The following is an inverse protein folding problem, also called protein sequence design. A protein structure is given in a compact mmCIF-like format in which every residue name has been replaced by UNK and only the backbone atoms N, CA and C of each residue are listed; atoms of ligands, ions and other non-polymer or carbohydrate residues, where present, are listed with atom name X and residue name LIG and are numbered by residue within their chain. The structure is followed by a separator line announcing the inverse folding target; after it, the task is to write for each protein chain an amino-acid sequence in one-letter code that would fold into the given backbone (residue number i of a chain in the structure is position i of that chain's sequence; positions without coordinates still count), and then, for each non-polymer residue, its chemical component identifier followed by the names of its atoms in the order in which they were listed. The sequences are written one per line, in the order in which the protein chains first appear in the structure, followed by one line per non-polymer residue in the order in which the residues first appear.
data_IF_888708729463
#
_entry.id   IF_888708729463
#
_cell.length_a   1.000
_cell.length_b   1.000
_cell.length_c   1.000
_cell.angle_alpha   90.00
_cell.angle_beta   90.00
_cell.angle_gamma   90.00
#
_symmetry.space_group_name_H-M   'P 1'
#
loop_
_entity.id
_entity.type
_entity.pdbx_description
1 polymer ?
#
# COMPACT_ATOMS: atom_id res chain seq x y z
N UNK A 1 -28.27 -16.95 9.53
CA UNK A 1 -26.78 -17.21 9.67
C UNK A 1 -25.82 -17.24 8.43
N UNK A 2 -25.03 -15.72 9.37
CA UNK A 2 -24.28 -15.68 7.79
C UNK A 2 -22.89 -16.88 7.62
N UNK A 3 -22.24 -16.69 6.26
CA UNK A 3 -21.01 -17.90 6.45
C UNK A 3 -20.31 -17.87 7.37
N UNK A 4 -19.72 -19.09 7.90
CA UNK A 4 -18.82 -19.24 8.56
C UNK A 4 -17.01 -18.96 7.91
N UNK A 5 -16.27 -18.04 8.92
CA UNK A 5 -15.06 -17.93 8.00
C UNK A 5 -14.33 -18.08 9.20
N UNK A 6 -13.03 -18.62 8.85
CA UNK A 6 -12.16 -18.94 9.67
C UNK A 6 -10.80 -18.58 9.00
N UNK A 7 -9.84 -17.59 9.28
CA UNK A 7 -8.50 -17.21 8.99
C UNK A 7 -7.26 -18.51 9.58
N UNK A 8 -6.68 -18.78 8.17
CA UNK A 8 -5.92 -19.82 8.62
C UNK A 8 -4.64 -18.80 8.18
N UNK A 9 -3.32 -18.42 9.07
CA UNK A 9 -2.15 -18.03 9.24
C UNK A 9 -1.38 -18.80 9.20
N UNK A 10 -0.25 -18.64 8.20
CA UNK A 10 1.36 -19.45 8.18
C UNK A 10 2.39 -18.71 8.02
N UNK A 11 3.12 -19.38 8.79
CA UNK A 11 4.14 -18.66 9.47
C UNK A 11 5.63 -19.96 9.39
N UNK A 12 6.68 -19.13 8.06
CA UNK A 12 7.26 -20.91 8.02
C UNK A 12 6.45 -22.40 8.14
N UNK A 13 6.82 -23.13 9.32
CA UNK A 13 5.90 -24.43 9.24
C UNK A 13 5.20 -24.50 10.30
N UNK A 14 4.07 -23.17 10.41
CA UNK A 14 3.70 -23.21 11.36
C UNK A 14 2.06 -22.86 10.70
N UNK A 15 0.65 -22.73 11.21
CA UNK A 15 -0.61 -22.44 10.76
C UNK A 15 -1.53 -22.71 11.76
N UNK A 16 -1.95 -21.41 12.00
CA UNK A 16 -2.75 -20.79 13.02
C UNK A 16 -4.31 -20.54 12.69
N UNK A 17 -4.97 -21.25 13.46
CA UNK A 17 -6.56 -21.47 12.88
C UNK A 17 -7.31 -20.31 14.24
N UNK A 18 -7.84 -18.90 13.67
CA UNK A 18 -8.64 -18.14 14.18
C UNK A 18 -9.89 -17.80 13.49
N UNK A 19 -11.27 -18.33 14.40
CA UNK A 19 -12.27 -18.16 13.89
C UNK A 19 -12.78 -16.20 13.60
N UNK A 20 -13.71 -16.64 12.78
CA UNK A 20 -14.71 -15.08 12.67
C UNK A 20 -16.22 -15.51 13.31
N UNK A 21 -16.35 -14.72 14.48
CA UNK A 21 -17.75 -14.51 15.12
C UNK A 21 -18.26 -13.21 15.11
N UNK A 22 -19.73 -13.26 14.86
CA UNK A 22 -20.96 -12.50 15.01
C UNK A 22 -20.26 -11.29 16.31
N UNK A 23 -19.66 -10.25 16.48
CA UNK A 23 -19.74 -9.41 17.40
C UNK A 23 -20.45 -7.83 16.71
N UNK A 24 -21.09 -7.66 17.53
CA UNK A 24 -22.29 -6.46 17.28
C UNK A 24 -22.42 -5.86 15.95
N UNK A 25 -22.73 -7.22 15.24
CA UNK A 25 -23.71 -7.12 14.14
C UNK A 25 -22.65 -7.65 13.02
N UNK A 26 -21.00 -7.39 13.31
CA UNK A 26 -20.10 -8.10 12.35
C UNK A 26 -19.34 -8.75 13.01
N UNK A 27 -18.63 -9.88 11.45
CA UNK A 27 -17.68 -10.38 12.24
C UNK A 27 -16.55 -10.37 12.38
N UNK A 28 -16.27 -10.65 13.15
CA UNK A 28 -14.83 -10.11 14.19
C UNK A 28 -14.04 -11.42 14.14
N UNK A 29 -12.75 -11.59 14.11
CA UNK A 29 -11.50 -12.55 14.53
C UNK A 29 -11.41 -12.56 16.11
N UNK A 30 -11.41 -13.45 16.46
CA UNK A 30 -11.57 -13.94 17.97
C UNK A 30 -10.00 -15.04 18.41
N UNK A 31 -9.72 -14.67 19.58
CA UNK A 31 -8.35 -15.87 20.00
C UNK A 31 -9.58 -16.59 21.12
N UNK A 32 -10.58 -16.73 21.39
CA UNK A 32 -11.31 -17.18 22.20
C UNK A 32 -11.43 -18.80 21.77
N UNK A 33 -11.02 -19.13 20.47
CA UNK A 33 -10.90 -20.22 20.17
C UNK A 33 -9.75 -20.19 19.72
N UNK A 34 -8.23 -21.07 19.25
CA UNK A 34 -7.50 -21.24 18.46
C UNK A 34 -6.98 -22.46 18.18
N UNK A 35 -6.40 -22.95 17.32
CA UNK A 35 -5.85 -24.17 16.62
C UNK A 35 -4.59 -24.28 16.55
N UNK A 36 -2.83 -24.01 17.07
CA UNK A 36 -1.76 -23.91 16.05
C UNK A 36 -1.88 -25.48 15.80
N UNK A 37 -1.06 -25.61 14.65
CA UNK A 37 -0.17 -26.26 14.10
C UNK A 37 0.88 -26.73 13.53
N UNK A 38 2.02 -27.13 13.64
CA UNK A 38 3.56 -27.37 13.48
C UNK A 38 4.53 -28.11 12.74
N UNK A 39 4.66 -28.07 11.83
CA UNK A 39 5.96 -29.01 11.39
C UNK A 39 4.97 -30.26 10.45
N UNK A 40 5.65 -31.18 11.36
CA UNK A 40 5.29 -32.75 10.63
C UNK A 40 3.26 -32.97 11.36
N UNK A 41 3.05 -31.65 12.05
CA UNK A 41 1.19 -32.17 12.11
C UNK A 41 0.21 -31.23 11.24
N UNK A 42 0.82 -30.78 10.80
CA UNK A 42 0.47 -29.53 9.31
C UNK A 42 -0.10 -30.74 8.29
N UNK A 43 -0.65 -31.48 8.63
CA UNK A 43 -1.34 -32.12 7.47
C UNK A 43 -2.97 -32.04 7.03
N UNK A 44 -3.35 -32.79 5.98
CA UNK A 44 -4.46 -31.95 5.44
C UNK A 44 -5.65 -32.79 6.30
N UNK A 45 -5.25 -34.20 6.94
CA UNK A 45 -6.40 -34.24 7.72
C UNK A 45 -6.24 -33.59 8.93
N UNK A 46 -5.10 -32.98 9.33
CA UNK A 46 -5.23 -32.21 10.63
C UNK A 46 -5.74 -30.82 10.43
N UNK A 47 -5.42 -30.16 9.83
CA UNK A 47 -5.99 -29.18 8.96
C UNK A 47 -7.42 -29.06 8.73
N UNK A 48 -8.15 -30.25 8.44
CA UNK A 48 -9.44 -30.53 8.01
C UNK A 48 -10.03 -30.26 9.02
N UNK A 49 -9.63 -31.23 10.08
CA UNK A 49 -9.96 -31.46 12.07
C UNK A 49 -10.04 -30.34 12.54
N UNK A 50 -9.10 -29.15 12.36
CA UNK A 50 -8.91 -28.40 13.22
C UNK A 50 -9.82 -26.92 12.43
N UNK A 51 -10.16 -26.64 10.94
CA UNK A 51 -11.64 -26.41 10.59
C UNK A 51 -12.97 -26.64 11.18
N UNK A 52 -13.10 -28.20 11.10
CA UNK A 52 -14.79 -28.83 11.57
C UNK A 52 -14.27 -28.40 12.84
N UNK A 53 -13.72 -28.14 13.95
CA UNK A 53 -13.82 -27.92 15.29
C UNK A 53 -14.24 -26.21 15.35
N UNK A 54 -13.39 -25.17 14.66
CA UNK A 54 -13.26 -23.94 14.46
C UNK A 54 -15.29 -23.72 14.11
N UNK A 55 -15.73 -24.34 13.02
CA UNK A 55 -16.65 -23.86 12.55
C UNK A 55 -18.01 -24.51 13.80
N UNK A 56 -17.66 -25.48 14.12
CA UNK A 56 -18.59 -26.19 15.43
C UNK A 56 -18.49 -25.05 16.77
N UNK A 57 -17.42 -24.64 16.68
CA UNK A 57 -17.09 -23.30 17.98
C UNK A 57 -17.93 -22.23 17.59
N UNK A 58 -17.83 -21.56 16.52
CA UNK A 58 -18.69 -20.75 15.52
C UNK A 58 -20.33 -21.11 15.41
N UNK A 59 -20.83 -22.05 15.30
CA UNK A 59 -21.95 -22.10 15.28
C UNK A 59 -22.53 -22.26 16.99
N UNK A 60 -21.58 -23.09 17.81
CA UNK A 60 -22.19 -23.42 19.40
C UNK A 60 -22.13 -21.60 20.06
N UNK A 61 -21.04 -21.24 19.42
CA UNK A 61 -20.72 -19.55 20.55
C UNK A 61 -21.59 -18.51 19.97
N UNK A 62 -22.26 -18.15 18.79
CA UNK A 62 -23.37 -17.70 18.78
C UNK A 62 -22.68 -16.18 18.53
N UNK A 63 -23.62 -15.15 19.03
CA UNK A 63 -22.88 -13.67 18.73
C UNK A 63 -22.30 -13.20 20.16
N UNK A 64 -21.62 -12.37 20.30
CA UNK A 64 -20.72 -12.43 21.63
C UNK A 64 -20.05 -10.80 21.36
N UNK A 65 -19.70 -10.08 22.79
CA UNK A 65 -19.13 -9.09 23.02
C UNK A 65 -17.68 -9.45 23.43
N UNK A 66 -17.18 -8.72 22.77
CA UNK A 66 -15.65 -8.10 22.62
C UNK A 66 -15.26 -6.82 22.88
N UNK A 67 -14.70 -6.51 23.75
CA UNK A 67 -13.92 -5.28 24.58
C UNK A 67 -13.32 -4.77 23.10
N UNK A 68 -12.74 -3.49 22.89
CA UNK A 68 -11.53 -2.79 22.37
C UNK A 68 -9.84 -3.77 22.40
N UNK A 69 -9.73 -4.10 23.71
CA UNK A 69 -8.55 -4.24 23.74
C UNK A 69 -8.14 -6.29 23.41
N UNK A 70 -9.42 -7.28 23.44
CA UNK A 70 -9.79 -8.07 23.26
C UNK A 70 -9.72 -8.09 21.56
N UNK A 71 -10.48 -7.16 20.64
CA UNK A 71 -10.53 -7.10 19.63
C UNK A 71 -9.06 -6.60 18.60
N UNK A 72 -8.30 -5.96 19.44
CA UNK A 72 -7.04 -5.53 18.55
C UNK A 72 -5.71 -6.64 19.68
N UNK A 73 -6.18 -7.59 20.10
CA UNK A 73 -5.01 -8.18 20.26
C UNK A 73 -5.26 -9.64 20.44
N UNK A 74 -6.63 -10.20 19.37
CA UNK A 74 -6.94 -12.03 18.98
C UNK A 74 -5.77 -12.47 18.58
N UNK A 75 -5.31 -11.90 17.91
CA UNK A 75 -4.10 -12.40 16.84
C UNK A 75 -2.82 -12.67 17.51
N UNK A 76 -2.38 -12.10 18.83
CA UNK A 76 -1.34 -12.32 19.34
C UNK A 76 -1.09 -13.77 19.98
N UNK A 77 -2.07 -14.57 20.10
CA UNK A 77 -1.91 -15.74 20.85
C UNK A 77 -1.31 -16.94 19.82
N UNK A 78 -0.67 -17.62 21.23
CA UNK A 78 0.80 -18.30 20.12
C UNK A 78 1.85 -17.75 18.90
N UNK A 79 2.10 -16.25 19.23
CA UNK A 79 2.43 -15.68 18.25
C UNK A 79 3.37 -15.01 19.22
N UNK A 80 4.69 -14.77 18.31
CA UNK A 80 6.06 -13.99 18.93
C UNK A 80 5.98 -11.93 18.53
N UNK A 81 4.78 -11.52 18.02
CA UNK A 81 4.63 -10.38 17.32
C UNK A 81 3.93 -9.18 18.24
N UNK A 82 5.00 -8.45 18.43
CA UNK A 82 4.49 -7.12 19.18
C UNK A 82 3.59 -6.74 18.66
N UNK A 83 3.58 -6.41 17.44
CA UNK A 83 2.15 -5.69 17.05
C UNK A 83 1.54 -6.38 15.29
N UNK A 84 0.45 -5.99 15.56
CA UNK A 84 -0.32 -6.68 14.21
C UNK A 84 0.12 -6.37 13.23
N UNK A 85 0.86 -5.17 12.58
CA UNK A 85 1.60 -5.19 11.34
C UNK A 85 2.64 -5.52 10.84
N UNK A 86 3.50 -6.28 12.15
CA UNK A 86 4.63 -7.52 11.77
C UNK A 86 3.92 -8.66 12.00
N UNK A 87 2.83 -9.17 12.35
CA UNK A 87 2.31 -10.25 12.41
C UNK A 87 1.59 -10.05 11.47
N UNK A 88 1.01 -9.43 10.69
CA UNK A 88 0.22 -9.48 9.20
C UNK A 88 1.30 -9.63 7.98
N UNK A 89 2.62 -9.03 8.36
CA UNK A 89 3.35 -9.04 6.86
C UNK A 89 4.35 -10.00 6.97
N UNK A 90 4.45 -10.85 8.91
CA UNK A 90 5.41 -12.24 8.67
C UNK A 90 4.54 -13.19 8.16
N UNK A 91 3.25 -13.65 7.88
CA UNK A 91 2.52 -14.70 7.99
C UNK A 91 1.44 -14.21 6.49
N UNK A 92 1.50 -15.52 6.19
CA UNK A 92 0.63 -15.33 4.84
C UNK A 92 -0.83 -16.05 5.21
N UNK A 93 -1.97 -15.64 4.88
CA UNK A 93 -2.92 -15.07 4.65
C UNK A 93 -4.12 -16.41 4.12
N UNK A 94 -4.59 -17.50 4.27
CA UNK A 94 -5.59 -17.60 3.87
C UNK A 94 -7.39 -17.70 4.52
N UNK A 95 -8.28 -17.63 3.88
CA UNK A 95 -9.45 -17.42 4.51
C UNK A 95 -10.33 -18.93 3.95
N UNK A 96 -10.84 -20.07 4.95
CA UNK A 96 -11.43 -20.99 4.59
C UNK A 96 -13.08 -20.52 5.28
N UNK A 97 -13.69 -20.70 4.12
CA UNK A 97 -15.45 -20.29 4.51
C UNK A 97 -16.47 -21.57 4.26
N UNK A 98 -17.30 -21.62 5.00
CA UNK A 98 -18.65 -22.07 5.26
C UNK A 98 -19.96 -21.70 4.50
N UNK A 99 -20.10 -22.46 3.78
CA UNK A 99 -21.19 -21.52 3.16
C UNK A 99 -23.12 -22.55 4.07
N UNK A 100 -24.19 -21.87 3.64
CA UNK A 100 -25.35 -22.40 3.84
C UNK A 100 -25.34 -23.58 3.46
N UNK A 101 -25.12 -23.72 2.23
CA UNK A 101 -25.30 -25.25 1.24
C UNK A 101 -24.63 -26.29 1.86
N UNK A 102 -23.58 -26.11 2.89
CA UNK A 102 -21.97 -26.89 3.56
C UNK A 102 -21.55 -27.23 2.55
N UNK A 103 -21.29 -26.57 0.98
CA UNK A 103 -19.81 -26.13 0.85
C UNK A 103 -18.76 -25.13 0.88
N UNK A 104 -17.46 -25.12 0.92
CA UNK A 104 -16.53 -24.25 1.44
C UNK A 104 -15.57 -23.86 0.34
N UNK A 105 -15.14 -22.91 0.60
CA UNK A 105 -14.26 -21.81 -0.01
C UNK A 105 -12.93 -21.99 0.53
N UNK A 106 -11.99 -21.44 -0.21
CA UNK A 106 -10.63 -21.47 0.19
C UNK A 106 -10.60 -20.52 -0.63
N UNK A 107 -9.72 -19.32 0.39
CA UNK A 107 -9.15 -18.52 -0.43
C UNK A 107 -7.87 -17.57 -0.28
N UNK A 108 -7.01 -17.55 -1.03
CA UNK A 108 -5.72 -17.33 -0.62
C UNK A 108 -5.34 -15.89 -1.16
N UNK A 109 -4.64 -14.80 -0.43
CA UNK A 109 -4.79 -13.15 -0.50
C UNK A 109 -3.05 -13.50 -0.79
N UNK A 110 -3.09 -12.52 -1.56
CA UNK A 110 -1.19 -11.57 -1.19
C UNK A 110 -1.11 -11.19 0.20
N UNK A 111 0.41 -11.24 -0.39
CA UNK A 111 0.62 -10.71 1.76
C UNK A 111 0.08 -8.95 1.74
N UNK A 112 -0.09 -9.70 3.02
CA UNK A 112 -0.79 -8.41 3.48
C UNK A 112 0.44 -7.56 3.84
N UNK A 113 -0.11 -5.77 3.43
CA UNK A 113 0.62 -4.78 3.22
C UNK A 113 0.40 -3.51 4.42
N UNK A 114 -1.32 -4.03 4.93
CA UNK A 114 -2.06 -3.11 5.52
C UNK A 114 -2.81 -4.17 6.64
N UNK A 115 -4.03 -3.37 7.15
CA UNK A 115 -5.37 -3.84 7.74
C UNK A 115 -6.66 -4.32 6.23
N UNK A 116 -5.89 -4.02 5.23
CA UNK A 116 -6.99 -4.71 4.22
C UNK A 116 -6.07 -5.97 3.05
N UNK A 117 -6.93 -6.98 2.83
CA UNK A 117 -6.48 -7.59 1.65
C UNK A 117 -6.42 -7.30 0.48
N UNK A 118 -5.31 -7.74 -0.37
CA UNK A 118 -5.47 -7.64 -1.61
C UNK A 118 -6.45 -8.29 -2.34
N UNK A 119 -6.41 -8.95 -3.88
CA UNK A 119 -7.32 -9.06 -5.00
C UNK A 119 -7.30 -11.17 -4.40
N UNK A 120 -8.09 -11.61 -5.06
CA UNK A 120 -7.85 -13.22 -4.12
C UNK A 120 -6.88 -13.90 -5.01
N UNK A 121 -5.79 -14.59 -4.79
CA UNK A 121 -4.63 -15.01 -5.15
C UNK A 121 -5.36 -16.47 -6.23
N UNK A 122 -6.15 -17.06 -5.98
CA UNK A 122 -6.69 -18.42 -5.86
C UNK A 122 -8.09 -18.21 -5.09
N UNK A 123 -9.23 -18.81 -5.51
CA UNK A 123 -10.43 -19.49 -4.99
C UNK A 123 -10.78 -20.72 -5.35
N UNK A 124 -10.58 -21.77 -4.11
CA UNK A 124 -10.27 -23.12 -4.52
C UNK A 124 -12.39 -23.89 -3.51
N UNK A 125 -13.15 -24.00 -4.47
CA UNK A 125 -14.12 -24.69 -4.43
C UNK A 125 -14.42 -26.14 -3.49
N UNK A 126 -14.95 -26.27 -2.23
CA UNK A 126 -14.78 -27.68 -1.74
C UNK A 126 -16.34 -28.08 -2.05
N UNK A 127 -16.47 -29.25 -2.47
CA UNK A 127 -18.18 -29.18 -2.30
C UNK A 127 -18.57 -29.70 -1.40
N UNK A 128 -19.60 -29.69 -1.29
CA UNK A 128 -20.73 -30.47 -0.29
C UNK A 128 -20.56 -31.34 0.01
N UNK A 129 -20.60 -32.14 1.24
CA UNK A 129 -20.13 -33.98 1.83
C UNK A 129 -18.71 -33.91 1.48
N UNK A 130 -17.93 -33.48 1.29
CA UNK A 130 -16.24 -33.81 1.21
C UNK A 130 -16.01 -34.15 2.46
N UNK A 131 -15.06 -35.31 2.94
CA UNK A 131 -14.80 -35.20 3.93
C UNK A 131 -13.63 -34.08 4.66
N UNK A 132 -13.46 -33.92 5.89
CA UNK A 132 -12.34 -33.01 6.32
C UNK A 132 -10.81 -32.64 6.05
N UNK A 133 -10.32 -34.18 5.21
CA UNK A 133 -9.33 -34.16 4.83
C UNK A 133 -9.05 -33.39 3.19
N UNK A 134 -10.02 -33.41 2.44
CA UNK A 134 -10.37 -32.69 0.99
C UNK A 134 -10.31 -30.90 1.48
N UNK A 135 -10.62 -30.77 2.72
CA UNK A 135 -10.90 -29.25 3.09
C UNK A 135 -9.53 -28.64 3.20
N UNK A 136 -8.98 -29.57 4.28
CA UNK A 136 -7.40 -29.38 4.28
C UNK A 136 -6.43 -29.34 3.45
N UNK A 137 -6.66 -30.39 2.22
CA UNK A 137 -5.61 -30.43 1.19
C UNK A 137 -5.91 -28.85 0.40
N UNK A 138 -7.78 -27.98 0.33
CA UNK A 138 -7.55 -27.38 -0.01
C UNK A 138 -6.83 -26.22 -0.16
N UNK A 139 -6.29 -26.01 1.48
CA UNK A 139 -5.77 -25.01 2.51
C UNK A 139 -4.41 -25.62 1.75
N UNK A 140 -3.91 -26.63 2.01
CA UNK A 140 -2.58 -26.57 1.41
C UNK A 140 -2.26 -26.35 -0.35
N UNK A 141 -3.12 -26.69 -1.29
CA UNK A 141 -3.46 -26.43 -2.33
C UNK A 141 -3.32 -24.47 -2.47
N UNK A 142 -3.99 -23.87 -1.58
CA UNK A 142 -3.80 -22.47 -1.62
C UNK A 142 -2.86 -21.70 -1.42
N UNK A 143 -2.12 -21.87 -0.35
CA UNK A 143 -0.60 -21.69 -0.12
C UNK A 143 0.23 -22.29 -0.90
N UNK A 144 0.10 -23.06 -1.37
CA UNK A 144 1.36 -23.80 -2.95
C UNK A 144 0.94 -22.89 -3.61
N UNK A 145 -0.65 -22.08 -3.92
CA UNK A 145 -0.72 -21.27 -5.28
C UNK A 145 -0.25 -20.03 -4.82
N UNK A 146 -0.45 -19.53 -3.75
CA UNK A 146 0.50 -18.50 -2.51
C UNK A 146 1.54 -18.34 -3.03
N UNK A 147 2.47 -19.62 -2.84
CA UNK A 147 3.77 -19.81 -3.07
C UNK A 147 4.64 -19.28 -4.49
N UNK A 148 3.96 -20.04 -5.59
CA UNK A 148 3.87 -19.92 -6.94
C UNK A 148 3.31 -18.07 -6.94
N UNK A 149 2.48 -17.80 -6.80
CA UNK A 149 2.59 -16.27 -6.95
C UNK A 149 3.46 -15.39 -6.66
N UNK A 150 4.09 -15.90 -5.26
CA UNK A 150 5.44 -14.97 -4.58
C UNK A 150 6.68 -15.56 -5.69
N UNK A 151 6.89 -16.52 -6.37
CA UNK A 151 7.97 -16.64 -6.84
C UNK A 151 8.30 -15.94 -7.95
N UNK A 152 6.56 -15.86 -8.66
CA UNK A 152 6.54 -14.85 -9.61
C UNK A 152 6.57 -13.32 -9.61
N UNK A 153 6.53 -12.98 -8.08
CA UNK A 153 6.19 -11.56 -7.40
C UNK A 153 7.29 -11.15 -6.55
N UNK A 154 8.36 -11.56 -6.63
CA UNK A 154 9.74 -11.29 -5.33
C UNK A 154 9.55 -10.02 -4.87
N UNK A 155 8.43 -9.11 -5.06
CA UNK A 155 8.72 -7.10 -4.09
C UNK A 155 7.53 -7.78 -3.47
N UNK A 156 6.66 -8.51 -3.22
CA UNK A 156 5.00 -8.32 -2.85
C UNK A 156 4.10 -7.91 -4.08
N UNK A 157 2.88 -7.99 -3.68
CA UNK A 157 2.00 -7.30 -4.90
C UNK A 157 2.22 -5.37 -4.53
N UNK A 158 2.58 -4.92 -5.85
CA UNK A 158 2.48 -3.86 -5.98
C UNK A 158 1.22 -3.28 -5.63
N UNK A 159 1.41 -2.54 -4.24
CA UNK A 159 0.10 -1.69 -4.15
C UNK A 159 -0.70 -1.42 -5.57
N UNK A 160 -1.84 -1.84 -5.62
CA UNK A 160 -2.75 -1.50 -6.76
C UNK A 160 -2.32 0.16 -7.10
N UNK A 161 -2.29 0.54 -8.10
CA UNK A 161 -1.44 2.23 -8.26
C UNK A 161 -2.97 2.60 -7.85
N UNK A 162 -2.87 3.33 -7.37
CA UNK A 162 -3.83 4.76 -7.02
C UNK A 162 -4.15 5.26 -8.67
N UNK A 163 -5.19 5.22 -8.69
CA UNK A 163 -6.05 5.85 -10.30
C UNK A 163 -4.87 7.14 -10.36
N UNK A 164 -4.77 7.03 -12.02
CA UNK A 164 -4.16 8.24 -12.04
C UNK A 164 -4.69 9.79 -11.55
N UNK A 165 -3.65 10.60 -11.09
CA UNK A 165 -4.35 11.86 -10.59
C UNK A 165 -4.25 12.50 -11.37
N UNK A 166 -5.37 13.75 -11.29
CA UNK A 166 -5.19 14.73 -12.87
C UNK A 166 -5.71 16.18 -12.04
N UNK A 167 -5.39 16.80 -12.49
CA UNK A 167 -5.27 18.32 -11.97
C UNK A 167 -5.53 19.17 -13.89
N UNK A 168 -6.12 20.44 -13.64
CA UNK A 168 -6.48 20.96 -14.64
C UNK A 168 -5.22 22.34 -14.23
N UNK A 169 -4.75 23.16 -15.10
CA UNK A 169 -3.55 24.17 -15.33
C UNK A 169 -4.94 25.50 -15.34
N UNK A 170 -4.43 25.98 -15.19
CA UNK A 170 -5.12 28.00 -15.19
C UNK A 170 -5.29 27.68 -17.12
N UNK A 171 -3.97 27.42 -17.98
CA UNK A 171 -4.44 27.61 -19.25
C UNK A 171 -5.47 26.62 -19.86
N UNK A 172 -6.25 25.58 -19.06
CA UNK A 172 -7.10 24.86 -19.29
C UNK A 172 -6.31 23.31 -19.78
N UNK A 173 -4.84 23.06 -19.74
CA UNK A 173 -4.42 21.94 -19.80
C UNK A 173 -4.80 21.30 -18.86
N UNK A 174 -4.42 19.62 -18.80
CA UNK A 174 -4.65 18.39 -17.95
C UNK A 174 -3.38 17.69 -17.99
N UNK A 175 -2.97 18.21 -16.78
CA UNK A 175 -1.84 17.17 -16.13
C UNK A 175 -2.64 15.48 -15.54
N UNK A 176 -1.90 14.48 -15.74
CA UNK A 176 -2.04 13.36 -15.52
C UNK A 176 -1.04 12.59 -15.22
N UNK A 177 -0.57 11.92 -13.84
CA UNK A 177 0.39 11.59 -13.02
C UNK A 177 -0.32 10.30 -12.41
N UNK A 178 0.57 9.01 -12.43
CA UNK A 178 0.04 8.14 -11.44
C UNK A 178 0.61 8.08 -10.25
N UNK A 179 -0.25 8.13 -9.13
CA UNK A 179 0.04 8.58 -7.89
C UNK A 179 1.36 7.87 -7.45
N UNK A 180 1.89 8.31 -6.30
CA UNK A 180 3.24 8.57 -5.96
C UNK A 180 3.39 6.98 -5.02
N UNK A 181 4.06 5.65 -5.44
CA UNK A 181 4.73 4.58 -5.15
C UNK A 181 4.91 4.85 -4.04
N UNK A 182 5.12 3.58 -3.04
CA UNK A 182 5.53 3.35 -1.72
C UNK A 182 5.57 4.09 -0.43
N UNK A 183 3.90 4.03 -0.75
CA UNK A 183 2.73 4.21 0.44
C UNK A 183 2.55 6.18 1.17
N UNK A 184 2.51 6.73 0.07
CA UNK A 184 1.85 7.97 -0.09
C UNK A 184 0.57 8.20 0.45
N UNK A 185 0.19 9.31 1.13
CA UNK A 185 -1.62 9.38 1.47
C UNK A 185 -1.71 10.81 0.93
N UNK A 186 -3.14 10.73 -0.14
CA UNK A 186 -3.15 11.82 -0.91
C UNK A 186 -3.38 13.22 0.23
N UNK A 187 -3.35 14.35 0.29
CA UNK A 187 -3.39 15.30 0.66
C UNK A 187 -4.24 16.61 0.22
N UNK A 188 -4.74 17.50 1.18
CA UNK A 188 -5.32 18.43 0.43
C UNK A 188 -4.08 19.31 -0.10
N UNK A 189 -4.28 19.99 -0.80
CA UNK A 189 -3.14 21.08 -1.11
C UNK A 189 -2.90 22.41 -0.27
N UNK A 190 -1.86 22.59 0.38
CA UNK A 190 -0.75 22.91 1.08
C UNK A 190 -1.59 24.63 0.37
N UNK A 191 -1.50 25.21 -0.50
CA UNK A 191 -1.71 26.62 -1.41
C UNK A 191 -1.97 26.33 -2.45
N UNK A 192 -2.27 27.97 -2.76
CA UNK A 192 -3.63 27.76 -4.34
C UNK A 192 -2.38 27.49 -6.11
N UNK A 193 -1.12 27.30 -5.79
CA UNK A 193 -0.31 26.77 -6.58
C UNK A 193 -0.12 25.67 -6.69
N UNK A 194 -0.41 24.64 -5.66
CA UNK A 194 -0.35 23.51 -5.68
C UNK A 194 -1.60 22.28 -6.18
N UNK A 195 -1.67 22.39 -7.39
CA UNK A 195 -3.21 21.64 -7.97
C UNK A 195 -3.14 19.95 -7.55
N UNK A 196 -1.89 18.99 -7.09
CA UNK A 196 -2.08 18.10 -6.13
C UNK A 196 -1.15 17.63 -5.01
N UNK A 197 -0.91 17.13 -4.47
CA UNK A 197 0.06 16.99 -3.18
C UNK A 197 -0.55 15.42 -2.44
N UNK A 198 0.77 14.84 -2.14
CA UNK A 198 0.77 13.29 -1.15
C UNK A 198 1.95 13.66 -0.12
N UNK A 199 1.81 12.69 0.77
CA UNK A 199 2.76 13.07 2.24
C UNK A 199 3.16 11.41 1.94
N UNK A 200 4.52 11.34 2.63
CA UNK A 200 4.81 10.32 3.40
C UNK A 200 4.97 9.83 4.51
N UNK A 201 4.43 9.14 5.60
CA UNK A 201 3.95 9.29 6.85
C UNK A 201 5.49 8.66 7.44
N UNK A 202 6.11 9.44 8.30
CA UNK A 202 7.24 8.35 9.25
C UNK A 202 6.39 7.57 9.81
N UNK A 203 7.37 7.06 11.19
CA UNK A 203 7.11 6.26 11.52
C UNK A 203 6.11 6.61 12.97
N UNK A 204 6.40 8.19 13.25
CA UNK A 204 5.72 8.67 14.26
C UNK A 204 4.04 9.39 13.79
N UNK A 205 3.92 9.07 12.52
CA UNK A 205 2.75 9.93 12.13
C UNK A 205 3.51 11.08 11.57
N UNK A 206 4.10 11.83 11.71
CA UNK A 206 4.89 13.09 11.23
C UNK A 206 5.19 13.03 9.76
N UNK A 207 4.89 13.45 8.65
CA UNK A 207 5.50 13.56 7.61
C UNK A 207 6.72 13.06 7.12
N UNK A 208 7.58 13.23 6.37
CA UNK A 208 8.93 12.71 6.19
C UNK A 208 9.17 12.83 4.60
N UNK A 209 8.35 13.25 3.90
CA UNK A 209 8.54 13.32 2.12
C UNK A 209 7.32 13.88 1.98
N UNK A 210 7.31 14.30 0.98
CA UNK A 210 6.08 15.04 0.00
C UNK A 210 6.20 15.07 -1.78
N UNK A 211 5.30 14.15 -2.02
CA UNK A 211 5.27 14.45 -3.82
C UNK A 211 4.41 15.31 -3.84
N UNK A 212 4.45 16.46 -5.11
CA UNK A 212 3.05 17.57 -4.89
C UNK A 212 3.53 18.06 -6.93
N UNK A 213 2.18 18.21 -7.27
CA UNK A 213 2.22 19.22 -8.37
C UNK A 213 1.90 20.82 -8.18
N UNK A 214 3.03 21.57 -8.64
CA UNK A 214 2.54 23.07 -8.67
C UNK A 214 2.17 23.47 -10.16
N UNK A 215 1.75 24.92 -9.73
CA UNK A 215 1.68 25.38 -11.45
C UNK A 215 2.10 26.82 -11.08
N UNK A 216 2.78 27.61 -11.99
CA UNK A 216 2.86 29.12 -12.00
C UNK A 216 3.78 29.91 -13.36
N UNK A 217 3.90 30.80 -12.88
CA UNK A 217 4.06 31.53 -14.41
C UNK A 217 5.57 32.13 -14.20
N UNK A 218 6.23 30.61 -15.22
CA UNK A 218 7.83 30.87 -15.37
C UNK A 218 7.71 30.84 -16.49
N UNK A 219 9.09 31.36 -16.88
CA UNK A 219 8.89 32.10 -18.98
C UNK A 219 9.85 30.53 -19.03
N UNK A 220 9.20 29.55 -19.44
CA UNK A 220 9.29 28.40 -19.58
C UNK A 220 10.43 27.17 -18.63
N UNK A 221 10.83 25.93 -18.86
CA UNK A 221 11.63 25.09 -17.89
C UNK A 221 12.79 25.24 -17.88
N UNK A 222 13.36 26.72 -18.42
CA UNK A 222 14.87 27.04 -18.05
C UNK A 222 15.11 28.58 -17.70
N UNK A 223 13.63 29.38 -17.10
CA UNK A 223 13.84 30.93 -16.66
C UNK A 223 14.85 30.87 -15.80
N UNK A 224 15.95 31.92 -15.96
CA UNK A 224 17.07 31.95 -14.74
C UNK A 224 16.22 32.66 -13.83
N UNK A 225 15.11 33.33 -13.90
CA UNK A 225 14.31 34.21 -12.91
C UNK A 225 13.85 33.09 -11.78
N UNK A 226 12.89 32.33 -12.51
CA UNK A 226 12.36 30.57 -11.98
C UNK A 226 13.43 29.94 -11.31
N UNK A 227 14.16 29.88 -11.51
CA UNK A 227 15.43 29.23 -10.63
C UNK A 227 15.84 29.68 -9.59
N UNK A 228 16.27 31.04 -9.99
CA UNK A 228 16.65 31.71 -8.76
C UNK A 228 15.89 32.17 -7.74
N UNK A 229 14.45 32.56 -8.26
CA UNK A 229 13.45 32.89 -6.59
C UNK A 229 13.25 31.49 -6.45
N UNK A 230 13.33 29.86 -7.06
CA UNK A 230 12.96 28.64 -5.91
C UNK A 230 14.31 28.15 -5.32
N UNK A 231 15.85 28.64 -5.50
CA UNK A 231 16.79 28.66 -5.36
C UNK A 231 16.81 29.64 -3.34
N UNK A 232 16.01 30.38 -3.60
CA UNK A 232 15.60 31.54 -2.59
C UNK A 232 14.69 31.56 -1.96
N UNK A 233 13.71 30.55 -2.51
CA UNK A 233 12.59 29.87 -1.19
C UNK A 233 13.51 29.25 -0.98
N UNK A 234 13.86 28.20 -1.18
CA UNK A 234 14.74 27.34 -0.51
C UNK A 234 15.41 27.53 0.38
N UNK A 235 16.09 28.49 0.26
CA UNK A 235 17.30 29.15 1.20
C UNK A 235 16.08 29.72 2.58
N UNK A 236 15.34 30.22 2.33
CA UNK A 236 14.42 30.80 3.51
C UNK A 236 13.56 29.84 3.94
N UNK A 237 13.27 28.81 3.15
CA UNK A 237 12.59 27.34 4.21
C UNK A 237 13.89 26.24 5.02
N UNK A 238 14.49 25.95 4.19
CA UNK A 238 15.22 24.92 3.99
C UNK A 238 17.19 25.38 4.86
N UNK A 239 17.35 26.53 4.88
CA UNK A 239 18.84 27.06 5.08
C UNK A 239 19.38 26.85 4.17
N UNK A 240 20.36 26.72 4.17
CA UNK A 240 21.56 26.90 3.20
C UNK A 240 22.23 25.95 2.43
N UNK A 241 21.65 25.54 1.25
CA UNK A 241 22.38 24.04 0.88
C UNK A 241 23.98 23.83 0.82
N UNK A 242 24.25 22.72 0.42
CA UNK A 242 25.66 22.64 0.55
C UNK A 242 25.71 21.73 -0.85
N UNK A 243 24.29 21.63 -1.68
CA UNK A 243 24.61 21.45 -3.40
C UNK A 243 23.23 21.65 -3.41
N UNK A 244 23.42 22.19 -4.80
CA UNK A 244 22.39 22.97 -5.99
C UNK A 244 22.80 22.70 -7.43
N UNK A 245 21.82 22.21 -8.32
CA UNK A 245 21.91 22.49 -9.31
C UNK A 245 20.82 21.91 -10.20
N UNK A 246 20.91 22.63 -11.36
CA UNK A 246 20.16 22.73 -12.61
C UNK A 246 20.86 21.82 -13.76
N UNK A 247 19.48 21.19 -14.30
CA UNK A 247 20.27 20.24 -15.41
C UNK A 247 19.29 19.57 -16.40
N UNK A 248 19.42 19.24 -17.69
CA UNK A 248 18.28 18.85 -18.77
C UNK A 248 17.76 17.24 -17.95
N UNK A 249 16.50 17.27 -18.27
CA UNK A 249 16.33 16.10 -17.69
C UNK A 249 15.15 15.01 -18.95
N UNK A 250 15.36 13.76 -19.25
CA UNK A 250 14.93 13.27 -20.35
C UNK A 250 13.57 12.52 -20.14
N UNK A 251 12.77 12.39 -19.17
CA UNK A 251 11.78 11.71 -18.76
C UNK A 251 10.34 12.21 -18.60
N UNK A 252 9.83 11.92 -20.20
CA UNK A 252 8.19 12.49 -19.88
C UNK A 252 8.51 13.76 -20.74
N UNK A 253 7.23 14.74 -20.12
CA UNK A 253 7.12 15.98 -20.69
C UNK A 253 7.80 16.92 -19.62
N UNK A 254 8.29 16.44 -18.92
CA UNK A 254 9.13 17.29 -17.96
C UNK A 254 10.83 17.42 -19.35
N UNK A 255 11.62 18.23 -18.83
CA UNK A 255 12.88 19.16 -19.69
C UNK A 255 13.73 19.59 -19.09
N UNK A 256 13.82 19.80 -17.86
CA UNK A 256 14.46 20.38 -17.16
C UNK A 256 14.56 19.67 -15.38
N UNK A 257 15.48 19.26 -14.54
CA UNK A 257 15.68 18.84 -13.29
C UNK A 257 16.38 19.94 -11.77
N UNK A 258 15.80 20.20 -11.71
CA UNK A 258 15.98 21.22 -10.16
C UNK A 258 16.29 20.72 -9.16
N UNK A 259 17.60 20.95 -8.50
CA UNK A 259 17.64 19.79 -7.33
C UNK A 259 18.83 20.75 -6.35
N UNK A 260 18.04 20.30 -4.98
CA UNK A 260 18.80 21.55 -4.05
C UNK A 260 19.14 20.73 -2.42
N UNK A 261 20.28 20.28 -1.95
CA UNK A 261 20.08 19.21 -0.73
C UNK A 261 21.08 19.89 0.42
N UNK A 262 20.63 19.94 0.85
CA UNK A 262 21.78 19.92 3.01
C UNK A 262 21.68 18.71 3.77
N UNK A 263 21.42 18.83 4.88
CA UNK A 263 22.13 17.56 5.83
C UNK A 263 20.33 17.35 6.39
N UNK A 264 19.38 18.49 6.05
CA UNK A 264 18.11 18.18 6.25
C UNK A 264 17.04 18.18 5.76
N UNK A 265 17.74 18.14 4.51
CA UNK A 265 16.01 18.42 3.13
C UNK A 265 16.84 18.05 1.85
N UNK A 266 16.53 17.69 1.15
CA UNK A 266 16.66 17.14 0.05
C UNK A 266 15.10 17.74 -0.76
N UNK A 267 15.14 18.60 -1.50
CA UNK A 267 14.42 18.78 -2.51
C UNK A 267 14.91 18.79 -4.25
N UNK A 268 13.61 18.41 -5.36
CA UNK A 268 14.06 17.78 -6.25
C UNK A 268 12.71 18.44 -7.15
N UNK A 269 12.72 19.17 -7.99
CA UNK A 269 11.50 19.61 -9.04
C UNK A 269 11.58 19.59 -10.64
N UNK A 270 10.90 18.73 -11.24
CA UNK A 270 11.01 18.30 -12.76
C UNK A 270 9.73 19.45 -13.30
N UNK A 271 10.26 19.99 -14.29
CA UNK A 271 9.69 21.24 -14.64
C UNK A 271 9.36 21.45 -16.58
N UNK A 272 8.06 21.24 -16.70
CA UNK A 272 7.20 21.04 -17.59
C UNK A 272 6.64 22.31 -18.34
N UNK A 273 6.45 22.86 -19.87
CA UNK A 273 6.19 23.95 -20.04
C UNK A 273 4.41 23.35 -20.00
N UNK A 274 3.43 24.58 -19.87
CA UNK A 274 2.42 24.23 -20.27
C UNK A 274 2.17 25.63 -21.39
N UNK A 275 0.42 25.66 -21.84
CA UNK A 275 0.32 26.60 -22.70
C UNK A 275 0.48 28.17 -22.28
N UNK A 276 -0.12 29.27 -22.71
CA UNK A 276 -0.21 30.76 -22.46
C UNK A 276 1.30 31.12 -21.81
N UNK A 277 2.24 30.41 -21.67
CA UNK A 277 3.57 30.71 -20.78
C UNK A 277 3.83 30.28 -19.70
N UNK A 278 2.87 29.15 -19.02
CA UNK A 278 3.04 28.65 -17.88
C UNK A 278 3.88 27.63 -17.73
N UNK A 279 4.15 27.07 -16.80
CA UNK A 279 5.00 25.40 -17.30
C UNK A 279 4.21 24.76 -15.44
N UNK A 280 4.47 23.98 -15.20
CA UNK A 280 4.16 22.70 -13.80
C UNK A 280 5.61 22.58 -13.58
N UNK A 281 5.37 22.26 -11.97
CA UNK A 281 6.85 21.73 -11.73
C UNK A 281 5.84 20.41 -10.84
N UNK A 282 6.73 19.13 -11.01
CA UNK A 282 6.42 17.74 -10.14
C UNK A 282 7.84 17.74 -9.21
N UNK A 283 7.37 18.10 -7.69
CA UNK A 283 8.31 18.26 -6.89
C UNK A 283 8.34 16.99 -6.17
N UNK A 284 9.51 16.59 -5.30
CA UNK A 284 9.92 16.08 -4.52
C UNK A 284 10.31 16.67 -3.42
N UNK A 285 9.90 16.54 -2.28
CA UNK A 285 10.63 16.50 -0.62
C UNK A 285 10.94 15.89 -0.04
N UNK A 286 12.40 15.79 1.06
CA UNK A 286 12.56 15.03 1.88
C UNK A 286 13.20 15.25 2.89
N UNK A 287 12.64 15.36 4.20
CA UNK A 287 13.78 15.25 5.24
C UNK A 287 14.69 14.37 5.64
N UNK A 288 15.68 14.53 6.45
CA UNK A 288 16.86 14.06 6.38
C UNK A 288 17.17 13.09 5.87
N UNK A 289 17.46 13.57 4.58
CA UNK A 289 17.67 12.47 3.76
C UNK A 289 19.23 11.75 3.84
N UNK A 290 19.92 12.19 4.82
CA UNK A 290 20.93 11.84 4.92
C UNK A 290 21.10 10.56 6.07
N UNK A 291 19.93 10.70 7.04
CA UNK A 291 19.16 9.45 7.64
C UNK A 291 18.70 8.69 7.63
N UNK A 292 18.20 8.98 6.13
CA UNK A 292 17.05 7.77 4.96
C UNK A 292 17.54 7.84 3.71
N UNK A 293 19.42 7.47 3.47
CA UNK A 293 19.53 7.30 2.45
C UNK A 293 18.98 6.55 1.35
N UNK A 294 18.27 5.53 1.77
CA UNK A 294 18.07 4.05 0.99
C UNK A 294 16.39 4.49 0.66
N UNK A 295 15.84 5.12 1.33
CA UNK A 295 14.17 5.49 1.07
C UNK A 295 14.37 6.52 0.44
N UNK A 296 15.28 8.20 0.61
CA UNK A 296 15.75 8.64 -0.20
C UNK A 296 15.75 8.03 -1.94
N UNK A 297 16.91 7.71 -2.29
CA UNK A 297 17.08 6.99 -3.49
C UNK A 297 16.01 6.54 -4.01
N UNK A 298 15.14 5.79 -3.22
CA UNK A 298 14.23 5.18 -3.70
C UNK A 298 13.34 5.70 -4.19
N UNK A 299 12.77 6.89 -3.36
CA UNK A 299 11.79 8.09 -3.93
C UNK A 299 12.38 8.82 -5.29
N UNK A 300 13.43 8.86 -5.02
CA UNK A 300 13.98 10.05 -6.43
C UNK A 300 14.02 8.87 -7.58
N UNK A 301 13.87 7.49 -7.36
CA UNK A 301 13.21 7.29 -8.30
C UNK A 301 12.27 6.93 -8.86
N UNK A 302 11.61 6.68 -7.86
CA UNK A 302 9.65 6.82 -7.41
C UNK A 302 9.46 8.20 -8.51
N UNK A 303 9.67 9.08 -8.04
CA UNK A 303 9.80 10.59 -8.77
C UNK A 303 9.90 10.33 -10.72
N UNK A 304 10.72 9.88 -10.67
CA UNK A 304 11.52 9.37 -12.18
C UNK A 304 10.64 9.16 -12.76
N UNK A 305 10.27 7.68 -12.14
CA UNK A 305 9.19 6.70 -12.91
C UNK A 305 7.80 7.42 -13.26
N UNK A 306 7.14 8.29 -12.14
CA UNK A 306 6.02 8.98 -12.04
C UNK A 306 6.42 10.18 -13.16
N UNK A 307 7.48 10.82 -13.33
CA UNK A 307 7.32 11.67 -14.67
C UNK A 307 7.39 11.08 -15.89
N UNK A 308 8.14 10.20 -16.01
CA UNK A 308 7.91 9.26 -17.34
C UNK A 308 6.72 9.15 -17.94
N UNK A 309 5.90 8.58 -16.58
CA UNK A 309 4.18 8.00 -17.19
C UNK A 309 2.99 9.06 -17.18
N UNK A 310 3.97 10.38 -16.57
CA UNK A 310 2.81 11.80 -16.86
C UNK A 310 2.59 11.89 -18.44
N UNK A 311 1.36 12.56 -18.39
CA UNK A 311 0.68 13.33 -19.72
C UNK A 311 0.49 14.79 -19.68
N UNK A 312 0.68 15.40 -20.24
CA UNK A 312 -0.05 16.59 -20.51
C UNK A 312 -1.06 16.76 -21.17
N UNK A 313 -2.26 16.61 -21.38
CA UNK A 313 -3.18 17.11 -22.56
C UNK A 313 -3.82 19.13 -22.80
N UNK A 314 -3.13 19.42 -24.20
CA UNK A 314 -3.19 20.97 -24.23
C UNK A 314 -4.67 21.05 -23.97
N UNK A 315 -5.37 22.36 -23.35
CA UNK A 315 -6.37 22.97 -24.08
C UNK A 315 -6.29 23.14 -25.41
N UNK A 316 -8.42 22.36 -25.11
CA UNK A 316 -8.85 22.37 -27.01
C UNK A 316 -8.54 24.07 -27.26
N UNK A 317 -7.91 24.27 -28.67
CA UNK A 317 -8.11 25.79 -29.43
C UNK A 317 -9.22 26.59 -28.94
N UNK A 318 -9.13 27.68 -28.53
CA UNK A 318 -10.39 28.49 -28.22
C UNK A 318 -10.54 28.84 -30.17
N UNK A 319 -11.88 28.83 -30.62
CA UNK A 319 -12.72 29.20 -31.53
C UNK A 319 -12.61 30.86 -31.71
#
# INVERSE_FOLDING_TARGET
MMSMEVAVNREGNRLLFLPYVLCWGIDRLTDRFFVSLRGADATAEKIGEALEQAYAYIERTGPIEMDLEEQQNCWRHDTKYKTWRSFARNNDFVTAMKNKDGSYYVCAYPPRNRDLVGDEVCSIRVPVGAPPVALGRAVLDAYAALDGWKAEHPGGMAPAAPPDASASACDGSVVTLPAPAGGFVEETPSAAEVLLQWSLPGRDGEPVAWVYLEEGDWDGPGGDDAWDEWVGRWRVSCGEPRSVSRGAWDGGPFGVRWEARNASFLSIALVAPVGGGSAVRLCLDVESPGRRARMAARLEQALGDAARATRITPAPPEN
#
